data_IF_428359798351
#
_entry.id   IF_428359798351
#
_cell.length_a   1.000
_cell.length_b   1.000
_cell.length_c   1.000
_cell.angle_alpha   90.00
_cell.angle_beta   90.00
_cell.angle_gamma   90.00
#
_symmetry.space_group_name_H-M   'P 1'
#
loop_
_entity.id
_entity.type
_entity.pdbx_description
1 polymer ?
#
# COMPACT_ATOMS: atom_id res chain seq x y z
N UNK A 1 20.27 29.23 38.53
CA UNK A 1 20.85 28.19 37.64
C UNK A 1 19.55 27.05 37.06
N UNK A 2 19.58 26.41 36.28
CA UNK A 2 18.57 25.49 36.25
C UNK A 2 16.92 26.78 36.15
N UNK A 3 16.59 26.27 35.27
CA UNK A 3 15.50 25.23 34.53
C UNK A 3 15.11 25.56 32.93
N UNK A 4 15.54 24.30 31.79
CA UNK A 4 15.11 24.36 30.76
C UNK A 4 14.25 24.66 29.98
N UNK A 5 13.66 25.24 29.66
CA UNK A 5 11.94 25.51 28.92
C UNK A 5 12.08 25.57 27.28
N UNK A 6 12.25 24.27 26.81
CA UNK A 6 12.06 24.15 25.65
C UNK A 6 11.43 22.58 25.04
N UNK A 7 9.83 23.05 24.94
CA UNK A 7 9.25 22.81 23.84
C UNK A 7 9.16 22.00 22.86
N UNK A 8 8.46 21.40 22.76
CA UNK A 8 7.24 20.45 21.70
C UNK A 8 7.88 19.37 21.14
N UNK A 9 6.87 18.43 20.98
CA UNK A 9 6.58 17.35 20.20
C UNK A 9 6.28 15.93 20.53
N UNK A 10 5.00 16.42 21.23
CA UNK A 10 4.55 14.52 22.06
C UNK A 10 3.55 13.88 20.23
N UNK A 11 4.36 12.90 20.25
CA UNK A 11 4.35 11.52 19.76
C UNK A 11 2.76 11.42 19.01
N UNK A 12 2.24 11.30 18.00
CA UNK A 12 1.28 10.88 17.32
C UNK A 12 1.82 9.64 16.52
N UNK A 13 1.46 8.50 17.34
CA UNK A 13 1.70 7.44 16.52
C UNK A 13 0.32 6.80 15.24
N UNK A 14 1.16 7.19 13.89
CA UNK A 14 0.03 6.46 13.31
C UNK A 14 -0.59 5.11 13.35
N UNK A 15 -1.68 5.39 13.58
CA UNK A 15 -2.90 4.11 13.68
C UNK A 15 -1.98 2.84 13.11
N UNK A 16 -1.71 1.93 13.75
CA UNK A 16 -1.71 0.56 13.20
C UNK A 16 -3.01 0.12 13.31
N UNK A 17 -3.39 0.07 11.78
CA UNK A 17 -4.70 -0.90 11.54
C UNK A 17 -4.26 -2.28 12.31
N UNK A 18 -5.85 -3.06 12.89
CA UNK A 18 -5.63 -4.67 12.97
C UNK A 18 -5.67 -5.38 11.84
N UNK A 19 -4.78 -5.94 11.15
CA UNK A 19 -5.22 -6.41 10.01
C UNK A 19 -6.16 -7.95 10.53
N UNK A 20 -6.95 -8.29 9.97
CA UNK A 20 -7.58 -9.43 10.05
C UNK A 20 -7.25 -10.63 9.21
N UNK A 21 -6.02 -11.46 10.05
CA UNK A 21 -5.21 -12.48 8.97
C UNK A 21 -5.76 -13.75 9.60
N UNK A 22 -7.26 -14.13 8.78
CA UNK A 22 -7.77 -15.32 8.82
C UNK A 22 -7.84 -16.83 7.78
N UNK A 23 -6.32 -17.02 8.07
CA UNK A 23 -6.02 -19.10 8.36
C UNK A 23 -6.23 -19.55 7.19
N UNK A 24 -5.53 -20.52 6.99
CA UNK A 24 -5.64 -22.10 7.01
C UNK A 24 -5.41 -22.74 5.71
N UNK A 25 -4.15 -23.56 5.04
CA UNK A 25 -3.99 -24.02 4.29
C UNK A 25 -2.49 -25.26 4.83
N UNK A 26 -3.25 -26.22 4.87
CA UNK A 26 -2.73 -28.48 5.32
C UNK A 26 -1.48 -28.10 4.03
N UNK A 27 -1.14 -29.38 4.12
CA UNK A 27 0.33 -29.56 3.34
C UNK A 27 0.48 -29.57 2.21
N UNK A 28 1.20 -28.91 1.23
CA UNK A 28 2.87 -29.00 0.44
C UNK A 28 2.35 -29.58 -0.90
N UNK A 29 1.56 -28.94 -1.83
CA UNK A 29 2.20 -28.89 -3.63
C UNK A 29 2.69 -27.31 -4.01
N UNK A 30 3.72 -26.89 -4.33
CA UNK A 30 4.01 -25.52 -4.61
C UNK A 30 3.14 -25.28 -5.26
N UNK A 31 2.52 -23.88 -4.33
CA UNK A 31 1.49 -22.98 -5.08
C UNK A 31 2.62 -22.12 -5.03
N UNK A 32 2.78 -21.66 -6.34
CA UNK A 32 3.57 -20.52 -6.55
C UNK A 32 2.34 -20.23 -6.90
N UNK A 33 1.43 -19.20 -5.83
CA UNK A 33 0.20 -18.13 -5.67
C UNK A 33 0.36 -17.84 -6.86
N UNK A 34 -1.42 -17.94 -7.88
CA UNK A 34 -1.44 -17.17 -8.96
C UNK A 34 -0.93 -15.99 -8.90
N UNK A 35 0.23 -15.21 -9.50
CA UNK A 35 0.80 -13.90 -9.03
C UNK A 35 -0.35 -13.19 -9.50
N UNK A 36 -1.18 -12.63 -8.36
CA UNK A 36 -2.57 -12.38 -8.47
C UNK A 36 -2.35 -11.12 -9.51
N UNK A 37 -3.25 -12.14 -10.87
CA UNK A 37 -3.16 -11.39 -12.11
C UNK A 37 -3.99 -9.51 -12.46
N UNK A 38 -4.63 -9.50 -11.58
CA UNK A 38 -5.20 -7.89 -11.14
C UNK A 38 -3.95 -7.10 -10.30
N UNK A 39 -3.30 -7.94 -9.70
CA UNK A 39 -1.86 -7.19 -8.81
C UNK A 39 -0.61 -6.88 -10.13
N UNK A 40 -0.78 -7.49 -10.61
CA UNK A 40 0.22 -7.11 -12.08
C UNK A 40 0.06 -6.36 -13.13
N UNK A 41 -1.44 -6.24 -13.38
CA UNK A 41 -2.39 -5.37 -14.15
C UNK A 41 -2.14 -3.79 -13.80
N UNK A 42 -2.24 -3.58 -12.37
CA UNK A 42 -2.28 -2.67 -11.63
C UNK A 42 -0.81 -1.99 -11.85
N UNK A 43 0.13 -2.69 -11.44
CA UNK A 43 1.65 -2.45 -11.27
C UNK A 43 1.88 -1.98 -13.00
N UNK A 44 1.38 -2.47 -13.69
CA UNK A 44 1.52 -2.29 -15.20
C UNK A 44 1.14 -1.00 -15.42
N UNK A 45 -0.08 -0.61 -14.94
CA UNK A 45 -0.65 1.16 -15.56
C UNK A 45 0.11 2.03 -14.69
N UNK A 46 0.43 1.48 -13.27
CA UNK A 46 1.18 2.55 -12.40
C UNK A 46 2.27 2.67 -13.53
N UNK A 47 3.08 1.63 -13.84
CA UNK A 47 4.48 1.99 -14.67
C UNK A 47 4.53 2.40 -16.28
N UNK A 48 3.31 2.53 -17.32
CA UNK A 48 2.61 2.73 -18.49
C UNK A 48 2.57 4.36 -18.10
N UNK A 49 1.98 4.82 -16.80
CA UNK A 49 1.30 6.14 -16.35
C UNK A 49 2.17 6.94 -15.24
N UNK A 50 3.45 7.19 -15.82
CA UNK A 50 4.14 7.58 -14.53
C UNK A 50 3.52 8.94 -13.80
N UNK A 51 2.75 8.74 -12.54
CA UNK A 51 2.57 10.41 -11.92
C UNK A 51 0.69 9.85 -11.78
N UNK A 52 0.42 8.64 -11.86
CA UNK A 52 -0.78 8.16 -12.19
C UNK A 52 -1.05 7.91 -9.90
N UNK A 53 -2.00 8.70 -9.81
CA UNK A 53 -2.49 8.48 -8.38
C UNK A 53 -3.97 7.88 -8.50
N UNK A 54 -3.82 6.99 -7.45
CA UNK A 54 -5.06 6.49 -7.75
C UNK A 54 -5.83 6.37 -6.37
N UNK A 55 -7.03 6.63 -5.70
CA UNK A 55 -7.50 6.02 -4.58
C UNK A 55 -7.94 4.12 -4.49
N UNK A 56 -8.48 3.39 -3.73
CA UNK A 56 -8.62 2.37 -3.31
C UNK A 56 -9.77 2.14 -4.05
N UNK A 57 -11.24 3.38 -3.86
CA UNK A 57 -12.13 3.09 -5.07
C UNK A 57 -11.87 3.25 -6.40
N UNK A 58 -10.92 3.78 -6.84
CA UNK A 58 -10.53 3.84 -8.53
C UNK A 58 -10.03 2.58 -8.72
N UNK A 59 -8.93 1.90 -8.20
CA UNK A 59 -8.12 0.95 -8.28
C UNK A 59 -9.27 -0.22 -8.09
N UNK A 60 -10.43 -0.30 -7.44
CA UNK A 60 -11.20 -1.16 -7.22
C UNK A 60 -12.14 -1.73 -8.38
N UNK A 61 -12.93 -0.90 -8.90
CA UNK A 61 -13.24 -0.28 -10.43
C UNK A 61 -12.68 -0.60 -11.52
N UNK A 62 -11.53 -0.06 -11.79
CA UNK A 62 -10.47 -0.46 -12.83
C UNK A 62 -10.33 -2.13 -12.76
N UNK A 63 -10.03 -2.67 -11.87
CA UNK A 63 -9.85 -4.14 -11.70
C UNK A 63 -11.16 -5.04 -11.70
N UNK A 64 -12.05 -4.38 -11.32
CA UNK A 64 -13.41 -5.09 -11.09
C UNK A 64 -13.82 -6.00 -9.77
N UNK A 65 -12.98 -5.44 -8.81
CA UNK A 65 -12.57 -6.74 -7.55
C UNK A 65 -12.79 -5.17 -6.68
N UNK A 66 -13.73 -5.77 -5.05
CA UNK A 66 -14.19 -5.94 -3.89
C UNK A 66 -13.07 -4.40 -3.44
N UNK A 67 -13.36 -3.56 -2.53
CA UNK A 67 -12.75 -2.46 -1.98
C UNK A 67 -11.56 -2.99 -1.05
N UNK A 68 -11.99 -4.07 -0.63
CA UNK A 68 -11.21 -4.59 0.64
C UNK A 68 -10.24 -5.47 -0.04
N UNK A 69 -10.09 -6.35 -0.86
CA UNK A 69 -9.31 -6.50 -2.22
C UNK A 69 -8.39 -5.93 -2.93
N UNK A 70 -9.18 -4.58 -3.14
CA UNK A 70 -8.20 -3.19 -4.05
C UNK A 70 -7.45 -2.98 -3.02
N UNK A 71 -7.55 -2.70 -1.61
CA UNK A 71 -6.68 -1.89 -0.31
C UNK A 71 -5.67 -2.93 -0.19
N UNK A 72 -5.35 -4.54 0.07
CA UNK A 72 -4.92 -5.67 0.27
C UNK A 72 -3.58 -5.82 -1.30
N UNK A 73 -4.18 -5.64 -2.42
CA UNK A 73 -3.12 -5.21 -3.67
C UNK A 73 -1.90 -3.79 -3.31
N UNK A 74 -2.67 -2.76 -2.83
CA UNK A 74 -2.26 -1.42 -2.31
C UNK A 74 -1.50 -1.48 -2.01
N UNK A 75 -1.75 -2.11 -0.85
CA UNK A 75 -1.04 -2.03 0.72
C UNK A 75 0.21 -3.19 0.84
N UNK A 76 0.00 -3.98 -0.19
CA UNK A 76 1.18 -4.98 -0.87
C UNK A 76 2.33 -4.40 -1.62
N UNK A 77 1.62 -3.83 -2.62
CA UNK A 77 3.14 -2.64 -3.15
C UNK A 77 2.85 -1.73 -2.56
N UNK A 78 2.76 -0.64 -1.10
CA UNK A 78 3.10 0.24 -0.42
C UNK A 78 4.58 -0.34 0.31
N UNK A 79 4.09 -1.51 0.84
CA UNK A 79 5.37 -2.36 1.37
C UNK A 79 6.27 -2.93 0.96
N UNK A 80 6.07 -3.26 -0.55
CA UNK A 80 6.91 -3.52 -1.67
C UNK A 80 8.16 -1.60 -1.50
N UNK A 81 7.29 -0.85 -1.53
CA UNK A 81 8.32 0.18 -1.67
C UNK A 81 7.86 0.79 -3.34
N UNK A 82 7.23 -0.34 -4.00
CA UNK A 82 6.48 0.09 -5.48
C UNK A 82 5.74 1.95 -5.61
N UNK A 83 4.68 1.56 -4.30
CA UNK A 83 3.75 2.40 -4.37
C UNK A 83 4.24 3.31 -3.17
N UNK A 84 3.61 4.77 -2.97
CA UNK A 84 3.60 5.75 -1.85
C UNK A 84 2.10 6.19 -1.42
N UNK A 85 2.13 6.24 -0.44
CA UNK A 85 0.68 6.41 -0.01
C UNK A 85 1.05 8.10 0.32
N UNK A 86 -0.23 8.59 -0.22
CA UNK A 86 -0.36 10.48 -0.29
C UNK A 86 -1.52 10.67 0.92
N UNK A 87 -1.19 11.71 1.37
CA UNK A 87 -1.75 12.57 2.51
C UNK A 87 -3.32 12.47 2.18
N UNK A 88 -3.62 12.92 1.15
CA UNK A 88 -5.11 12.58 0.24
C UNK A 88 -5.48 11.32 0.08
N UNK A 89 -4.86 10.42 0.55
CA UNK A 89 -5.72 8.99 0.24
C UNK A 89 -5.42 8.06 -0.89
N UNK A 90 -4.25 8.53 -1.64
CA UNK A 90 -4.52 8.27 -3.07
C UNK A 90 -2.87 7.99 -3.06
N UNK A 91 -3.06 6.30 -3.89
CA UNK A 91 -1.33 5.36 -3.96
C UNK A 91 -0.84 6.27 -5.69
N UNK A 92 0.64 6.14 -5.66
CA UNK A 92 1.11 6.84 -6.38
C UNK A 92 2.46 6.02 -6.49
N UNK A 93 2.81 5.99 -7.98
CA UNK A 93 4.08 5.25 -7.64
C UNK A 93 5.52 6.04 -7.51
N UNK A 94 6.67 5.10 -6.43
CA UNK A 94 7.58 5.63 -5.92
C UNK A 94 8.11 5.69 -7.15
N UNK A 95 8.45 7.66 -6.83
CA UNK A 95 9.72 7.94 -8.02
C UNK A 95 10.89 7.24 -7.13
N UNK A 96 11.95 6.37 -8.48
CA UNK A 96 13.37 6.43 -7.89
C UNK A 96 13.92 7.78 -7.21
N UNK A 97 14.37 7.91 -5.97
CA UNK A 97 15.14 9.25 -5.56
C UNK A 97 16.05 9.31 -6.18
N UNK A 98 16.66 10.63 -6.83
CA UNK A 98 17.29 11.06 -7.45
C UNK A 98 18.66 10.89 -6.86
N UNK A 99 19.37 10.00 -7.08
CA UNK A 99 20.90 9.65 -7.02
C UNK A 99 21.79 10.99 -7.52
#
# INVERSE_FOLDING_TARGET
MREWTESMGNRRIVGTRPAPFKKKQGPMMTISLPIDADAVRIRHEFVALPGMCLAVRQAARLLGVSSDRATDMLDALEEEGFLIHTADGQYRRAEPPMA
#
